data_IF_597049382913
#
_entry.id   IF_597049382913
#
_cell.length_a   1.000
_cell.length_b   1.000
_cell.length_c   1.000
_cell.angle_alpha   90.00
_cell.angle_beta   90.00
_cell.angle_gamma   90.00
#
_symmetry.space_group_name_H-M   'P 1'
#
loop_
_entity.id
_entity.type
_entity.pdbx_description
1 polymer ?
#
# COMPACT_ATOMS: atom_id res chain seq x y z
N UNK A 1 -6.61 -16.14 -3.87
CA UNK A 1 -7.37 -15.11 -3.48
C UNK A 1 -6.53 -14.13 -3.69
N UNK A 2 -7.29 -12.50 -3.83
CA UNK A 2 -6.34 -11.45 -4.23
C UNK A 2 -6.65 -10.29 -3.46
N UNK A 3 -5.91 -9.38 -2.66
CA UNK A 3 -6.26 -8.07 -2.38
C UNK A 3 -5.89 -7.41 -2.99
N UNK A 4 -6.68 -6.08 -2.81
CA UNK A 4 -6.19 -4.91 -3.29
C UNK A 4 -6.34 -3.53 -2.55
N UNK A 5 -4.89 -3.14 -2.53
CA UNK A 5 -4.93 -1.87 -1.62
C UNK A 5 -5.27 -0.78 -2.80
N UNK A 6 -6.14 -0.20 -2.75
CA UNK A 6 -6.51 1.41 -3.89
C UNK A 6 -5.99 2.50 -2.85
N UNK A 7 -4.80 3.16 -3.31
CA UNK A 7 -4.55 4.94 -2.47
C UNK A 7 -4.64 5.53 -3.52
N UNK A 8 -5.21 6.44 -2.00
CA UNK A 8 -5.76 8.18 -3.15
C UNK A 8 -4.65 8.88 -2.34
N UNK A 9 -4.06 9.77 -3.77
CA UNK A 9 -2.92 10.50 -3.66
C UNK A 9 -2.92 11.84 -2.70
N UNK A 10 -2.70 12.41 -1.86
CA UNK A 10 -2.83 13.28 -0.84
C UNK A 10 -2.43 15.07 -1.81
N UNK A 11 -2.98 15.57 -2.75
CA UNK A 11 -2.70 16.77 -3.65
C UNK A 11 -2.77 17.84 -3.32
N UNK A 12 -2.90 17.82 -1.73
CA UNK A 12 -2.61 19.38 -0.56
C UNK A 12 -1.22 19.44 -0.38
N UNK A 13 -0.45 18.29 -1.16
CA UNK A 13 0.89 18.59 -0.47
C UNK A 13 2.02 20.16 -0.96
N UNK A 14 1.79 20.27 -2.31
CA UNK A 14 1.91 21.33 -3.19
C UNK A 14 1.90 22.45 -2.20
N UNK A 15 3.02 22.82 -1.31
CA UNK A 15 3.48 24.30 -1.16
C UNK A 15 4.59 24.61 -0.87
N UNK A 16 5.83 23.78 -0.29
CA UNK A 16 7.25 23.98 -0.12
C UNK A 16 7.78 22.78 -0.55
N UNK A 17 8.96 23.56 -2.09
CA UNK A 17 10.08 23.22 -2.25
C UNK A 17 9.90 21.92 -3.07
N UNK A 18 10.18 22.01 -4.56
CA UNK A 18 10.65 21.00 -5.29
C UNK A 18 10.61 20.20 -6.10
N UNK A 19 8.99 19.30 -5.17
CA UNK A 19 8.89 17.87 -5.71
C UNK A 19 7.04 18.03 -6.40
N UNK A 20 6.72 17.91 -7.62
CA UNK A 20 5.36 17.64 -7.75
C UNK A 20 4.66 16.73 -6.93
N UNK A 21 3.28 17.10 -6.60
CA UNK A 21 2.43 16.16 -5.54
C UNK A 21 2.46 14.44 -6.23
N UNK A 22 2.04 14.58 -7.64
CA UNK A 22 2.28 13.18 -8.29
C UNK A 22 3.73 12.33 -7.75
N UNK A 23 4.73 12.84 -8.25
CA UNK A 23 6.19 12.54 -8.13
C UNK A 23 6.08 11.79 -6.94
N UNK A 24 6.03 12.75 -5.54
CA UNK A 24 5.65 12.57 -4.18
C UNK A 24 5.26 11.23 -3.97
N UNK A 25 3.47 11.41 -4.25
CA UNK A 25 2.91 9.82 -4.44
C UNK A 25 3.25 8.87 -5.51
N UNK A 26 4.01 8.97 -6.10
CA UNK A 26 4.49 7.91 -7.06
C UNK A 26 5.86 7.50 -6.17
N UNK A 27 6.47 8.11 -5.93
CA UNK A 27 7.84 7.30 -4.84
C UNK A 27 7.05 6.97 -3.41
N UNK A 28 6.42 7.39 -2.52
CA UNK A 28 5.61 6.89 -1.69
C UNK A 28 4.87 5.68 -2.29
N UNK A 29 4.02 5.61 -2.95
CA UNK A 29 3.67 4.75 -3.56
C UNK A 29 4.52 3.33 -3.86
N UNK A 30 5.59 3.50 -4.87
CA UNK A 30 6.98 2.16 -4.43
C UNK A 30 7.33 1.91 -3.38
N UNK A 31 7.96 2.88 -2.64
CA UNK A 31 8.20 2.40 -1.38
C UNK A 31 7.51 1.86 -0.27
N UNK A 32 5.99 1.77 -0.46
CA UNK A 32 4.97 1.00 -0.08
C UNK A 32 4.93 -0.04 -0.45
N UNK A 33 4.67 -0.03 -1.86
CA UNK A 33 4.81 -1.69 -2.65
C UNK A 33 6.22 -2.84 -2.40
N UNK A 34 7.38 -2.03 -1.71
CA UNK A 34 8.46 -2.93 -1.50
C UNK A 34 8.65 -2.88 0.14
N UNK A 35 7.88 -2.36 0.47
CA UNK A 35 7.61 -2.38 2.15
C UNK A 35 6.63 -3.54 2.52
N UNK A 36 5.33 -3.62 1.57
CA UNK A 36 4.48 -4.85 1.40
C UNK A 36 5.23 -6.17 0.72
N UNK A 37 5.87 -5.92 -0.10
CA UNK A 37 6.68 -7.43 -0.40
C UNK A 37 8.04 -7.49 1.14
N UNK A 38 8.05 -6.88 1.52
CA UNK A 38 9.31 -7.28 2.56
C UNK A 38 8.38 -7.80 3.80
N UNK A 39 7.16 -7.19 4.05
CA UNK A 39 6.07 -7.98 5.13
C UNK A 39 5.97 -9.13 4.72
N UNK A 40 5.61 -9.24 3.40
CA UNK A 40 5.62 -10.88 2.92
C UNK A 40 6.37 -11.72 2.18
N UNK A 41 7.54 -11.17 3.02
CA UNK A 41 8.40 -11.96 1.54
C UNK A 41 8.46 -13.17 2.13
N UNK A 42 8.45 -14.03 3.48
CA UNK A 42 8.10 -15.36 3.52
C UNK A 42 7.07 -16.40 3.33
N UNK A 43 6.32 -15.40 2.81
CA UNK A 43 4.59 -15.96 2.56
C UNK A 43 4.77 -16.25 0.43
N UNK A 44 4.34 -17.14 0.41
CA UNK A 44 3.87 -17.42 -1.26
C UNK A 44 3.33 -16.38 -2.03
N UNK A 45 2.92 -15.15 -2.16
CA UNK A 45 2.30 -14.30 -2.78
C UNK A 45 3.22 -13.56 -3.84
N UNK A 46 2.43 -13.03 -4.84
CA UNK A 46 2.79 -11.73 -5.75
C UNK A 46 2.37 -10.50 -5.60
N UNK A 47 3.06 -9.46 -5.24
CA UNK A 47 2.55 -8.03 -4.84
C UNK A 47 3.20 -7.17 -5.93
N UNK A 48 2.12 -6.38 -6.35
CA UNK A 48 2.14 -5.60 -7.77
C UNK A 48 2.00 -3.85 -7.40
N UNK A 49 2.22 -3.60 -7.96
CA UNK A 49 2.00 -2.18 -8.13
C UNK A 49 1.33 -1.25 -9.57
N UNK A 50 0.49 -1.19 -9.34
CA UNK A 50 0.27 -0.54 -10.50
C UNK A 50 -0.72 0.75 -10.45
N UNK A 51 -0.18 1.96 -11.07
CA UNK A 51 -0.99 3.20 -10.99
C UNK A 51 -1.51 3.72 -9.63
N UNK A 52 -2.49 3.89 -8.72
CA UNK A 52 -2.69 4.09 -7.39
C UNK A 52 -3.12 2.69 -6.44
N UNK A 53 -2.69 1.48 -7.01
CA UNK A 53 -3.19 0.18 -6.38
C UNK A 53 -1.73 -0.78 -6.17
N UNK A 54 -2.00 -1.44 -4.93
CA UNK A 54 -1.05 -2.48 -4.47
C UNK A 54 -1.93 -3.51 -4.17
N UNK A 55 -1.82 -5.02 -5.49
CA UNK A 55 -2.36 -5.82 -5.39
C UNK A 55 -1.10 -7.09 -4.76
N UNK A 56 -2.00 -7.98 -4.10
CA UNK A 56 -1.56 -8.79 -3.02
C UNK A 56 -2.51 -10.39 -3.83
N UNK A 57 -1.21 -10.96 -4.73
CA UNK A 57 -2.03 -12.33 -5.01
C UNK A 57 -1.62 -13.38 -4.52
N UNK A 58 -2.46 -13.97 -3.34
CA UNK A 58 -2.39 -15.65 -2.84
C UNK A 58 -1.83 -16.99 -4.00
N UNK A 59 -1.07 -17.40 -4.12
CA UNK A 59 -0.54 -18.81 -4.48
C UNK A 59 -1.81 -19.58 -4.74
N UNK A 60 -1.74 -20.02 -2.89
CA UNK A 60 -3.05 -20.70 -2.81
C UNK A 60 -4.44 -20.28 -2.90
N UNK A 61 -4.87 -20.88 -3.42
CA UNK A 61 -6.68 -20.82 -3.12
C UNK A 61 -7.29 -20.15 -2.08
N UNK A 62 -6.52 -20.40 -0.39
CA UNK A 62 -6.91 -20.09 0.78
C UNK A 62 -5.56 -19.22 0.89
N UNK A 63 -5.65 -18.02 1.21
CA UNK A 63 -4.91 -16.86 2.33
C UNK A 63 -4.62 -17.56 3.41
N UNK A 64 -3.72 -17.35 4.21
CA UNK A 64 -3.40 -17.48 5.98
C UNK A 64 -3.99 -16.67 6.50
N UNK A 65 -4.01 -15.35 5.78
CA UNK A 65 -4.95 -13.99 6.80
C UNK A 65 -5.91 -13.70 5.74
N UNK A 66 -7.38 -13.36 6.73
CA UNK A 66 -8.06 -12.90 6.04
C UNK A 66 -7.53 -11.17 5.36
N UNK A 67 -8.70 -10.42 4.77
CA UNK A 67 -8.60 -9.28 4.66
C UNK A 67 -8.02 -8.07 5.47
N UNK A 68 -8.91 -8.57 6.62
CA UNK A 68 -8.92 -7.27 7.70
C UNK A 68 -7.06 -7.75 8.22
N UNK A 69 -6.92 -9.21 8.39
CA UNK A 69 -5.03 -8.81 9.12
C UNK A 69 -4.03 -9.02 8.45
N UNK A 70 -4.83 -9.33 6.66
CA UNK A 70 -3.21 -8.80 5.96
C UNK A 70 -3.22 -7.04 5.84
N UNK A 71 -4.42 -6.25 6.17
CA UNK A 71 -4.51 -4.84 6.31
C UNK A 71 -3.62 -4.34 7.65
N UNK A 72 -3.96 -5.33 8.67
CA UNK A 72 -3.04 -4.99 9.65
C UNK A 72 -1.59 -5.27 9.89
N UNK A 73 -1.36 -6.30 8.92
CA UNK A 73 0.00 -6.49 9.02
C UNK A 73 0.91 -5.53 7.88
N UNK A 74 0.06 -5.17 6.91
CA UNK A 74 0.82 -4.11 6.05
C UNK A 74 0.74 -2.73 6.36
N UNK A 75 0.06 -2.63 7.40
CA UNK A 75 -0.78 -1.21 7.87
C UNK A 75 0.86 -0.15 7.72
N UNK A 76 1.72 -0.33 8.40
CA UNK A 76 3.08 0.25 8.83
C UNK A 76 3.37 0.18 7.18
N UNK A 77 3.22 0.03 5.87
CA UNK A 77 3.61 0.16 4.77
C UNK A 77 2.77 1.81 4.26
N UNK A 78 1.83 2.02 4.68
CA UNK A 78 0.86 3.21 4.97
C UNK A 78 1.31 4.46 5.50
N UNK A 79 1.40 3.91 6.94
CA UNK A 79 0.79 4.43 8.16
C UNK A 79 2.77 4.56 9.19
N UNK A 80 2.23 5.57 10.17
CA UNK A 80 3.55 6.25 10.89
C UNK A 80 3.07 5.23 12.11
N UNK A 81 4.22 5.01 13.19
CA UNK A 81 4.32 4.84 14.60
C UNK A 81 3.09 5.17 15.50
N UNK A 82 2.22 6.13 14.90
CA UNK A 82 0.64 6.69 15.99
C UNK A 82 0.07 5.58 14.72
N UNK A 83 0.09 5.11 13.75
CA UNK A 83 -1.09 4.95 12.82
C UNK A 83 -1.78 5.95 12.25
N UNK A 84 -0.72 7.35 11.91
CA UNK A 84 -1.34 8.19 10.89
C UNK A 84 -1.21 7.85 9.19
N UNK A 85 -1.47 8.02 8.68
CA UNK A 85 -1.52 8.00 7.26
C UNK A 85 0.04 8.89 6.44
N UNK A 86 0.88 8.15 6.42
CA UNK A 86 1.99 8.92 5.85
C UNK A 86 1.07 10.09 4.79
N UNK A 87 1.95 11.23 5.03
CA UNK A 87 1.13 12.57 4.09
C UNK A 87 0.84 12.68 2.59
N UNK A 88 1.57 12.00 1.69
CA UNK A 88 1.83 11.73 0.68
C UNK A 88 -0.03 10.72 -0.03
N UNK A 89 -0.38 10.03 1.34
CA UNK A 89 -2.10 9.21 1.33
C UNK A 89 -2.74 9.74 1.65
N UNK A 90 -3.76 10.04 1.06
CA UNK A 90 -4.98 10.67 1.45
C UNK A 90 -6.14 9.80 2.24
N UNK A 91 -6.04 8.49 1.36
CA UNK A 91 -7.04 7.52 1.83
C UNK A 91 -6.97 5.97 1.11
N UNK A 92 -7.02 5.33 2.20
CA UNK A 92 -6.83 3.69 1.59
C UNK A 92 -8.03 2.69 1.35
N UNK A 93 -8.66 2.37 0.18
CA UNK A 93 -9.55 1.39 -0.20
C UNK A 93 -9.08 -0.17 -0.03
N UNK A 94 -10.04 -1.01 0.49
CA UNK A 94 -9.14 -2.30 0.64
C UNK A 94 -10.44 -2.98 -0.04
N UNK A 95 -10.03 -4.25 -0.83
CA UNK A 95 -10.97 -5.21 -1.39
C UNK A 95 -10.73 -6.73 -1.86
N UNK A 96 -11.30 -7.63 -1.41
CA UNK A 96 -10.97 -8.69 -1.63
C UNK A 96 -11.60 -9.18 -2.64
N UNK A 97 -10.94 -9.90 -3.78
CA UNK A 97 -11.31 -9.96 -5.29
C UNK A 97 -10.96 -11.49 -5.40
#
# INVERSE_FOLDING_TARGET
MKYVFEVEPNLLLDQDFFIDSETAFSSALNCACASVQSVLFDYPVTVICIDKRIEISWADIDSPFTLAECSLLVSGSFRDANGKLYPEFKAIAEKSI
#
